data_IF_917904136149
#
_entry.id   IF_917904136149
#
_cell.length_a   1.000
_cell.length_b   1.000
_cell.length_c   1.000
_cell.angle_alpha   90.00
_cell.angle_beta   90.00
_cell.angle_gamma   90.00
#
_symmetry.space_group_name_H-M   'P 1'
#
loop_
_entity.id
_entity.type
_entity.pdbx_description
1 polymer ?
#
# COMPACT_ATOMS: atom_id res chain seq x y z
N UNK A 1 6.62 6.46 -20.13
CA UNK A 1 7.64 6.14 -19.45
C UNK A 1 7.61 5.17 -18.14
N UNK A 2 7.56 3.49 -18.72
CA UNK A 2 8.20 2.75 -17.68
C UNK A 2 9.41 2.13 -17.95
N UNK A 3 10.59 1.71 -17.06
CA UNK A 3 11.57 1.35 -17.34
C UNK A 3 11.40 0.01 -17.56
N UNK A 4 11.80 -0.78 -18.15
CA UNK A 4 12.15 -1.94 -18.82
C UNK A 4 11.60 -3.35 -17.89
N UNK A 5 10.26 -3.75 -18.17
CA UNK A 5 9.91 -4.55 -17.47
C UNK A 5 9.60 -5.62 -15.99
N UNK A 6 9.72 -4.52 -14.81
CA UNK A 6 9.55 -4.65 -13.67
C UNK A 6 8.30 -4.81 -13.90
N UNK A 7 7.40 -6.04 -13.31
CA UNK A 7 5.80 -6.04 -12.78
C UNK A 7 5.48 -5.16 -11.38
N UNK A 8 4.56 -4.56 -11.41
CA UNK A 8 4.05 -4.17 -9.91
C UNK A 8 4.03 -5.21 -8.93
N UNK A 9 4.87 -4.80 -7.68
CA UNK A 9 4.51 -5.49 -6.64
C UNK A 9 3.58 -5.22 -5.24
N UNK A 10 3.50 -3.94 -5.58
CA UNK A 10 2.15 -3.44 -4.68
C UNK A 10 1.08 -2.71 -5.96
N UNK A 11 -0.41 -3.10 -5.80
CA UNK A 11 -1.08 -1.73 -6.22
C UNK A 11 -1.98 -1.74 -5.25
N UNK A 12 -2.67 -0.52 -5.49
CA UNK A 12 -3.99 0.65 -4.65
C UNK A 12 -4.46 0.71 -5.05
N UNK A 13 -5.84 0.41 -5.60
CA UNK A 13 -6.96 1.02 -5.87
C UNK A 13 -8.02 1.97 -5.00
N UNK A 14 -8.28 3.08 -5.56
CA UNK A 14 -9.19 3.65 -4.81
C UNK A 14 -10.13 4.03 -5.84
N UNK A 15 -11.49 3.70 -4.99
CA UNK A 15 -12.78 4.40 -5.87
C UNK A 15 -13.83 4.68 -5.20
N UNK A 16 -14.77 5.47 -5.68
CA UNK A 16 -16.36 5.74 -4.69
C UNK A 16 -17.49 5.30 -5.48
N UNK A 17 -17.62 4.92 -6.48
CA UNK A 17 -18.70 4.99 -7.74
C UNK A 17 -18.49 3.63 -8.40
N UNK A 18 -20.11 3.50 -9.12
CA UNK A 18 -20.17 2.36 -9.62
C UNK A 18 -19.56 1.58 -10.82
N UNK A 19 -17.94 2.60 -11.64
CA UNK A 19 -17.24 2.42 -12.25
C UNK A 19 -16.45 1.44 -11.94
N UNK A 20 -16.11 1.99 -10.69
CA UNK A 20 -14.71 1.54 -9.94
C UNK A 20 -15.17 0.34 -9.64
N UNK A 21 -16.22 -0.55 -9.58
CA UNK A 21 -16.62 -1.70 -9.05
C UNK A 21 -16.02 -2.94 -10.09
N UNK A 22 -15.90 -2.54 -11.62
CA UNK A 22 -15.26 -3.35 -12.54
C UNK A 22 -13.91 -3.63 -12.50
N UNK A 23 -13.39 -2.33 -11.85
CA UNK A 23 -11.87 -1.89 -11.44
C UNK A 23 -10.89 -2.88 -10.27
N UNK A 24 -12.03 -3.36 -9.48
CA UNK A 24 -11.68 -4.02 -8.19
C UNK A 24 -11.70 -5.20 -8.57
N UNK A 25 -12.87 -6.15 -9.51
CA UNK A 25 -13.09 -7.32 -9.74
C UNK A 25 -11.63 -7.75 -10.65
N UNK A 26 -11.50 -6.16 -11.67
CA UNK A 26 -10.62 -6.80 -12.76
C UNK A 26 -9.09 -7.38 -12.19
N UNK A 27 -9.22 -5.93 -11.22
CA UNK A 27 -7.38 -6.29 -10.56
C UNK A 27 -7.37 -7.40 -9.63
N UNK A 28 -8.19 -8.03 -8.94
CA UNK A 28 -8.34 -9.43 -8.11
C UNK A 28 -8.30 -10.05 -8.96
N UNK A 29 -9.00 -10.79 -10.02
CA UNK A 29 -8.65 -11.64 -11.31
C UNK A 29 -7.36 -11.17 -12.15
N UNK A 30 -6.71 -9.70 -12.03
CA UNK A 30 -5.27 -10.07 -12.62
C UNK A 30 -4.19 -10.60 -11.95
N UNK A 31 -4.36 -10.60 -10.30
CA UNK A 31 -3.25 -11.61 -9.99
C UNK A 31 -3.65 -13.38 -10.12
N UNK A 32 -4.62 -13.57 -10.28
CA UNK A 32 -4.71 -14.86 -10.54
C UNK A 32 -4.51 -15.67 -12.22
N UNK A 33 -4.70 -14.19 -13.05
CA UNK A 33 -4.41 -14.51 -14.55
C UNK A 33 -3.03 -14.90 -14.83
N UNK A 34 -2.19 -14.17 -13.77
CA UNK A 34 -0.79 -13.70 -13.75
C UNK A 34 -0.34 -12.81 -14.88
N UNK A 35 -1.19 -11.66 -14.82
CA UNK A 35 -0.75 -10.45 -15.25
C UNK A 35 0.06 -9.32 -14.39
N UNK A 36 -0.29 -9.79 -12.81
CA UNK A 36 0.60 -9.19 -12.09
C UNK A 36 1.22 -10.49 -11.24
N UNK A 37 2.59 -9.67 -10.40
CA UNK A 37 3.33 -10.65 -10.24
C UNK A 37 2.63 -11.78 -8.89
N UNK A 38 2.78 -12.54 -8.83
CA UNK A 38 2.24 -13.93 -7.72
C UNK A 38 1.98 -13.22 -6.29
N UNK A 39 3.20 -12.64 -6.28
CA UNK A 39 3.47 -11.77 -4.90
C UNK A 39 2.99 -9.87 -4.31
N UNK A 40 2.50 -9.94 -5.58
CA UNK A 40 1.70 -8.10 -5.90
C UNK A 40 0.94 -8.08 -4.61
N UNK A 41 1.22 -7.53 -3.74
CA UNK A 41 -0.06 -6.91 -2.91
C UNK A 41 -0.87 -6.04 -3.29
N UNK A 42 -2.12 -6.57 -3.18
CA UNK A 42 -3.17 -6.06 -3.99
C UNK A 42 -4.31 -4.82 -2.88
N UNK A 43 -4.19 -3.89 -2.91
CA UNK A 43 -5.28 -2.88 -1.99
C UNK A 43 -5.97 -2.44 -2.41
N UNK A 44 -7.45 -3.13 -2.96
CA UNK A 44 -8.65 -2.03 -3.51
C UNK A 44 -9.48 -1.83 -2.20
N UNK A 45 -10.19 -0.22 -2.42
CA UNK A 45 -10.77 0.96 -1.38
C UNK A 45 -11.62 0.91 -2.02
N UNK A 46 -13.13 0.72 -1.09
CA UNK A 46 -13.89 1.76 -2.01
C UNK A 46 -14.12 3.38 -0.96
N UNK A 47 -14.34 4.02 -1.60
CA UNK A 47 -14.77 5.57 -0.81
C UNK A 47 -16.24 5.16 -0.23
N UNK A 48 -16.08 5.37 0.86
CA UNK A 48 -17.76 5.28 1.84
C UNK A 48 -17.88 3.64 2.45
N UNK A 49 -19.14 3.42 3.36
CA UNK A 49 -19.49 2.33 3.58
C UNK A 49 -20.81 1.78 2.56
N UNK A 50 -20.23 1.01 1.80
CA UNK A 50 -21.46 0.43 0.83
C UNK A 50 -21.01 -0.78 0.15
N UNK A 51 -22.22 -1.57 -0.08
CA UNK A 51 -21.92 -2.55 -0.85
C UNK A 51 -21.07 -2.16 -2.38
N UNK A 52 -19.60 -3.28 -2.19
CA UNK A 52 -18.73 -3.08 -2.83
C UNK A 52 -17.59 -4.37 -3.11
N UNK A 53 -17.28 -4.52 -4.09
CA UNK A 53 -16.47 -5.64 -4.59
C UNK A 53 -15.29 -5.68 -4.18
N UNK A 54 -14.61 -4.41 -3.57
CA UNK A 54 -13.36 -3.55 -2.90
C UNK A 54 -13.35 -4.49 -1.61
N UNK A 55 -12.26 -4.83 -1.31
CA UNK A 55 -12.11 -5.86 0.08
C UNK A 55 -11.64 -4.86 1.25
N UNK A 56 -11.33 -3.96 1.04
CA UNK A 56 -11.04 -2.43 2.26
C UNK A 56 -12.30 -1.36 1.97
N UNK A 57 -12.62 -0.43 2.83
CA UNK A 57 -13.09 0.81 2.79
C UNK A 57 -12.32 1.74 3.29
N UNK A 58 -12.38 3.37 3.00
CA UNK A 58 -12.27 4.22 4.03
C UNK A 58 -13.34 5.55 3.68
N UNK A 59 -13.80 5.50 4.97
CA UNK A 59 -14.91 6.75 5.17
C UNK A 59 -15.30 7.63 3.94
N UNK A 60 -14.60 8.70 4.06
CA UNK A 60 -14.68 9.47 3.02
C UNK A 60 -13.38 9.85 2.61
N UNK A 61 -13.53 10.82 1.78
CA UNK A 61 -12.18 11.26 0.63
C UNK A 61 -11.40 12.26 1.60
N UNK A 62 -11.46 12.31 2.88
CA UNK A 62 -10.51 13.16 3.35
C UNK A 62 -9.52 12.30 3.92
N UNK A 63 -10.35 10.64 4.65
CA UNK A 63 -9.24 9.54 4.66
C UNK A 63 -8.15 9.25 3.59
N UNK A 64 -8.81 9.55 2.28
CA UNK A 64 -7.80 9.02 1.14
C UNK A 64 -7.16 10.05 1.40
N UNK A 65 -6.89 11.12 1.63
CA UNK A 65 -5.72 12.33 1.61
C UNK A 65 -5.21 11.85 2.67
N UNK A 66 -5.41 11.50 3.77
CA UNK A 66 -4.80 11.25 4.90
C UNK A 66 -3.99 9.98 4.83
N UNK A 67 -4.39 8.74 4.25
CA UNK A 67 -3.56 7.77 3.67
C UNK A 67 -2.60 8.00 3.03
N UNK A 68 -2.87 9.10 2.10
CA UNK A 68 -1.57 8.91 1.09
C UNK A 68 -0.68 9.39 1.65
N UNK A 69 -0.81 10.73 2.68
CA UNK A 69 -0.05 11.61 3.00
C UNK A 69 1.03 10.81 4.05
N UNK A 70 0.25 10.07 4.79
CA UNK A 70 1.25 8.54 5.59
C UNK A 70 1.77 7.77 4.51
N UNK A 71 1.58 7.53 3.59
CA UNK A 71 2.75 6.91 2.66
C UNK A 71 3.54 7.62 2.39
N UNK A 72 3.70 9.28 1.31
CA UNK A 72 4.56 9.87 1.46
C UNK A 72 5.14 10.03 2.59
N UNK A 73 5.38 10.16 3.70
CA UNK A 73 6.02 10.72 5.27
C UNK A 73 6.30 9.02 5.27
N UNK A 74 5.78 8.05 5.34
CA UNK A 74 6.87 7.17 5.41
C UNK A 74 7.73 6.71 4.68
N UNK A 75 8.03 7.24 3.74
CA UNK A 75 8.46 6.99 2.37
C UNK A 75 9.70 7.86 2.15
N UNK A 76 9.68 9.12 3.56
CA UNK A 76 11.13 9.37 3.47
C UNK A 76 11.64 9.76 4.57
N UNK A 77 11.33 8.78 5.12
CA UNK A 77 12.66 8.17 6.17
C UNK A 77 13.59 7.68 5.47
N UNK A 78 14.94 8.00 6.01
CA UNK A 78 16.34 7.69 5.49
C UNK A 78 15.94 6.01 5.83
N UNK A 79 16.46 5.20 4.94
CA UNK A 79 16.97 3.23 5.01
C UNK A 79 17.81 3.86 5.94
N UNK A 80 18.09 3.35 7.21
CA UNK A 80 19.23 3.12 7.65
C UNK A 80 19.82 2.06 7.53
N UNK A 81 20.05 1.98 6.47
CA UNK A 81 21.36 0.78 6.04
C UNK A 81 22.09 0.49 7.35
N UNK A 82 21.61 -0.49 7.52
CA UNK A 82 22.77 -1.04 8.74
C UNK A 82 23.58 -2.09 7.91
N UNK A 83 25.14 -1.69 7.41
CA UNK A 83 26.11 -1.73 7.12
C UNK A 83 26.47 -2.39 8.44
N UNK A 84 26.06 -3.42 9.12
CA UNK A 84 27.00 -3.24 10.72
C UNK A 84 27.51 -4.71 10.40
N UNK A 85 28.97 -4.63 9.81
CA UNK A 85 30.13 -5.16 9.95
C UNK A 85 30.84 -4.54 11.71
N UNK A 86 30.63 -5.25 12.37
CA UNK A 86 31.87 -5.76 13.65
C UNK A 86 31.14 -5.23 14.84
N UNK A 87 30.66 -6.52 15.56
CA UNK A 87 31.06 -6.76 17.45
C UNK A 87 30.95 -5.58 18.17
N UNK A 88 30.14 -5.17 18.54
CA UNK A 88 29.61 -5.16 20.45
C UNK A 88 27.82 -5.43 20.18
N UNK A 89 27.58 -5.76 21.92
CA UNK A 89 26.08 -5.75 22.66
C UNK A 89 26.24 -4.23 22.92
N UNK A 90 25.40 -3.33 22.19
CA UNK A 90 25.20 -2.43 23.07
C UNK A 90 23.04 -2.20 23.11
N UNK A 91 22.70 -2.51 23.92
CA UNK A 91 21.01 -2.09 24.82
C UNK A 91 20.04 -1.39 23.28
N UNK A 92 19.22 -2.18 23.45
CA UNK A 92 17.90 -1.86 22.50
C UNK A 92 17.26 -0.46 23.35
N UNK A 93 17.18 0.77 23.16
CA UNK A 93 16.70 1.69 23.71
C UNK A 93 15.33 1.52 23.19
N UNK A 94 14.54 1.15 24.51
CA UNK A 94 12.90 1.32 24.62
C UNK A 94 12.37 2.24 23.80
N UNK A 95 11.40 2.65 22.92
CA UNK A 95 11.17 3.47 21.98
C UNK A 95 9.81 4.06 23.43
N UNK A 96 9.87 5.45 24.13
CA UNK A 96 9.32 6.10 24.49
C UNK A 96 8.17 6.72 23.61
N UNK A 97 6.64 6.61 24.05
CA UNK A 97 5.43 7.08 23.30
C UNK A 97 5.88 8.97 24.06
N UNK A 98 5.34 9.92 23.54
CA UNK A 98 4.81 11.16 23.69
C UNK A 98 5.28 12.06 22.05
N UNK A 99 3.89 12.67 21.95
CA UNK A 99 3.18 13.79 22.18
C UNK A 99 1.64 13.83 22.00
#
# INVERSE_FOLDING_TARGET
MTETGKQADFVLCIGDDRSDEDMFELIGTAVSRRILSYNTEVFACTVGQKPSKAKYYLDDSSEVVAMLESLAEATDSPVSSDEEADSSPRKIAYVSSFV
#
